data_IF_258569508509
#
_entry.id   IF_258569508509
#
_cell.length_a   1.000
_cell.length_b   1.000
_cell.length_c   1.000
_cell.angle_alpha   90.00
_cell.angle_beta   90.00
_cell.angle_gamma   90.00
#
_symmetry.space_group_name_H-M   'P 1'
#
loop_
_entity.id
_entity.type
_entity.pdbx_description
1 polymer ?
#
# COMPACT_ATOMS: atom_id res chain seq x y z
N UNK A 1 -17.32 7.54 -8.04
CA UNK A 1 -16.39 8.31 -8.28
C UNK A 1 -17.10 8.15 -9.88
N UNK A 2 -16.91 9.19 -10.64
CA UNK A 2 -17.37 9.27 -12.12
C UNK A 2 -16.75 9.00 -12.93
N UNK A 3 -15.06 9.35 -12.82
CA UNK A 3 -14.33 8.81 -13.74
C UNK A 3 -12.84 8.14 -12.68
N UNK A 4 -12.39 6.69 -13.01
CA UNK A 4 -11.73 7.06 -11.72
C UNK A 4 -10.32 7.66 -11.97
N UNK A 5 -9.84 7.68 -13.19
CA UNK A 5 -7.85 8.68 -13.60
C UNK A 5 -7.95 10.24 -12.91
N UNK A 6 -9.42 10.85 -13.08
CA UNK A 6 -9.57 11.66 -12.51
C UNK A 6 -10.27 12.16 -11.13
N UNK A 7 -10.63 11.36 -10.65
CA UNK A 7 -10.64 11.39 -9.26
C UNK A 7 -10.33 10.19 -8.23
N UNK A 8 -9.63 8.88 -7.96
CA UNK A 8 -8.48 8.56 -7.27
C UNK A 8 -8.06 9.74 -7.20
N UNK A 9 -7.18 10.47 -7.80
CA UNK A 9 -5.60 11.12 -7.08
C UNK A 9 -6.46 12.24 -6.00
N UNK A 10 -7.73 12.63 -6.00
CA UNK A 10 -8.32 13.75 -4.96
C UNK A 10 -8.64 12.84 -3.90
N UNK A 11 -8.61 11.58 -4.16
CA UNK A 11 -9.06 10.66 -2.94
C UNK A 11 -7.56 9.91 -2.02
N UNK A 12 -7.01 9.79 -2.76
CA UNK A 12 -5.21 9.43 -2.21
C UNK A 12 -5.53 9.73 -0.58
N UNK A 13 -5.38 10.71 -0.14
CA UNK A 13 -5.31 11.28 1.21
C UNK A 13 -6.47 10.32 2.05
N UNK A 14 -7.51 9.84 1.36
CA UNK A 14 -8.69 9.19 2.30
C UNK A 14 -7.79 7.49 2.15
N UNK A 15 -7.51 7.14 0.86
CA UNK A 15 -6.85 6.00 0.55
C UNK A 15 -5.71 5.57 1.15
N UNK A 16 -4.67 6.51 1.66
CA UNK A 16 -3.65 6.35 2.23
C UNK A 16 -4.36 6.37 3.73
N UNK A 17 -5.26 6.68 4.43
CA UNK A 17 -6.05 7.45 5.89
C UNK A 17 -4.72 8.52 6.31
N UNK A 18 -4.61 9.49 5.40
CA UNK A 18 -3.76 11.05 6.33
C UNK A 18 -4.52 11.72 6.14
N UNK A 19 -5.84 12.35 5.71
CA UNK A 19 -6.70 13.66 6.16
C UNK A 19 -7.96 13.06 6.97
N UNK A 20 -7.91 13.34 8.50
CA UNK A 20 -9.44 13.58 8.98
C UNK A 20 -10.54 13.78 8.36
N UNK A 21 -10.14 15.42 7.66
CA UNK A 21 -11.57 15.73 7.46
C UNK A 21 -11.68 15.43 6.64
N UNK A 22 -11.53 14.40 5.51
CA UNK A 22 -11.57 13.87 4.60
C UNK A 22 -12.30 12.32 4.74
N UNK A 23 -11.93 11.68 5.89
CA UNK A 23 -12.08 10.17 6.67
C UNK A 23 -13.74 9.94 6.61
N UNK A 24 -14.53 11.45 6.63
CA UNK A 24 -15.84 11.03 7.36
C UNK A 24 -16.65 10.77 6.24
N UNK A 25 -16.24 11.16 4.98
CA UNK A 25 -16.79 10.72 3.65
C UNK A 25 -15.98 9.13 2.99
N UNK A 26 -15.30 8.85 3.94
CA UNK A 26 -14.99 7.68 3.52
C UNK A 26 -15.35 6.29 2.82
N UNK A 27 -16.73 6.27 3.80
CA UNK A 27 -17.87 5.09 3.88
C UNK A 27 -18.12 5.48 2.04
N UNK A 28 -18.12 6.87 1.89
CA UNK A 28 -19.03 6.90 0.06
C UNK A 28 -17.75 6.12 -1.27
N UNK A 29 -16.92 5.87 -0.98
CA UNK A 29 -15.74 5.46 -1.98
C UNK A 29 -16.00 3.71 -1.52
N UNK A 30 -15.45 3.72 -0.50
CA UNK A 30 -16.01 1.86 -0.32
C UNK A 30 -17.05 1.08 -0.26
N UNK A 31 -16.93 -0.04 -1.06
CA UNK A 31 -17.88 -1.50 -0.91
C UNK A 31 -18.02 -1.67 0.69
N UNK A 32 -19.46 -2.11 1.18
CA UNK A 32 -19.71 -2.66 2.34
C UNK A 32 -18.43 -3.89 2.60
N UNK A 33 -18.77 -4.39 1.95
CA UNK A 33 -17.98 -5.73 2.02
C UNK A 33 -16.14 -5.57 1.40
N UNK A 34 -15.29 -4.56 1.53
CA UNK A 34 -14.10 -4.02 1.33
C UNK A 34 -13.49 -5.04 1.21
N UNK A 35 -12.81 -5.78 0.56
CA UNK A 35 -11.03 -6.31 0.82
C UNK A 35 -10.21 -5.66 1.20
N UNK A 36 -9.01 -5.79 2.03
CA UNK A 36 -8.34 -5.13 2.16
C UNK A 36 -6.75 -6.12 2.54
N UNK A 37 -5.68 -5.65 2.04
CA UNK A 37 -5.01 -6.86 2.46
C UNK A 37 -3.36 -5.74 1.99
N UNK A 38 -2.12 -6.05 2.62
CA UNK A 38 -0.82 -5.25 2.79
C UNK A 38 -0.29 -6.32 3.25
N UNK A 39 1.68 -5.78 3.65
CA UNK A 39 2.45 -6.53 4.33
C UNK A 39 1.99 -7.54 5.66
N UNK A 40 1.38 -6.77 6.30
CA UNK A 40 1.14 -7.60 7.76
C UNK A 40 -0.22 -7.57 7.95
N UNK A 41 -1.38 -6.72 7.03
CA UNK A 41 -2.96 -6.82 7.42
C UNK A 41 -3.58 -7.52 6.58
N UNK A 42 -5.08 -8.37 6.74
CA UNK A 42 -5.38 -8.80 5.96
C UNK A 42 -7.22 -8.80 6.65
N UNK A 43 -8.10 -8.16 5.76
CA UNK A 43 -9.25 -8.00 5.97
C UNK A 43 -10.34 -8.99 5.16
N UNK A 44 -10.43 -9.90 5.29
CA UNK A 44 -11.34 -10.57 4.07
C UNK A 44 -12.60 -10.05 4.01
N UNK A 45 -13.00 -10.28 2.39
CA UNK A 45 -14.78 -9.39 2.24
C UNK A 45 -16.21 -10.05 3.01
N UNK A 46 -16.41 -9.71 4.00
CA UNK A 46 -17.95 -9.93 4.33
C UNK A 46 -18.13 -8.75 5.28
N UNK A 47 -19.50 -8.65 6.26
CA UNK A 47 -20.12 -7.91 6.13
C UNK A 47 -19.73 -6.60 7.46
N UNK A 48 -18.94 -7.27 8.34
CA UNK A 48 -18.51 -6.61 8.57
C UNK A 48 -16.52 -5.77 8.39
N UNK A 49 -16.45 -5.64 6.96
CA UNK A 49 -15.53 -5.62 6.54
C UNK A 49 -15.07 -4.12 6.58
N UNK A 50 -16.25 -3.41 6.22
CA UNK A 50 -16.17 -1.62 5.96
C UNK A 50 -15.66 -1.34 6.98
N UNK A 51 -16.56 -1.49 8.79
CA UNK A 51 -16.24 -1.07 9.99
C UNK A 51 -14.79 -1.78 10.14
N UNK A 52 -13.85 -2.77 9.91
CA UNK A 52 -13.09 -3.06 10.17
C UNK A 52 -11.65 -2.39 9.68
N UNK A 53 -12.08 -2.32 8.69
CA UNK A 53 -11.35 -1.27 7.77
C UNK A 53 -10.71 0.06 8.30
N UNK A 54 -12.25 0.45 8.57
CA UNK A 54 -12.42 2.50 9.41
C UNK A 54 -11.75 1.99 10.63
N UNK A 55 -12.04 0.87 11.65
CA UNK A 55 -11.06 0.82 12.81
C UNK A 55 -9.66 0.55 12.44
N UNK A 56 -9.25 0.24 11.63
CA UNK A 56 -7.84 -0.27 10.77
C UNK A 56 -7.16 1.05 10.72
N UNK A 57 -7.82 1.83 9.61
CA UNK A 57 -7.27 3.18 9.38
C UNK A 57 -7.35 4.31 11.08
N UNK A 58 -7.91 3.80 11.64
CA UNK A 58 -7.59 4.71 12.74
C UNK A 58 -6.60 4.70 13.52
N UNK A 59 -6.44 2.97 13.88
CA UNK A 59 -5.13 2.81 14.46
C UNK A 59 -4.10 3.38 13.92
N UNK A 60 -3.96 2.61 12.65
CA UNK A 60 -2.59 2.99 11.51
C UNK A 60 -2.31 4.77 11.96
N UNK A 61 -3.34 5.77 11.93
CA UNK A 61 -3.60 6.95 12.45
C UNK A 61 -2.70 7.48 13.10
N UNK A 62 -2.84 6.75 14.83
CA UNK A 62 -2.52 7.22 15.84
C UNK A 62 -1.19 7.11 16.22
N UNK A 63 -0.40 6.31 15.00
CA UNK A 63 0.99 6.09 14.77
C UNK A 63 1.54 6.98 13.89
N UNK A 64 0.59 7.41 13.15
CA UNK A 64 1.33 8.62 12.05
C UNK A 64 1.83 9.93 12.65
N UNK A 65 2.38 10.85 12.58
CA UNK A 65 2.37 12.46 13.44
C UNK A 65 2.50 13.18 12.17
N UNK A 66 3.67 13.02 11.09
CA UNK A 66 2.92 13.56 9.67
C UNK A 66 3.06 12.58 8.73
N UNK A 67 2.33 12.96 7.44
CA UNK A 67 2.22 12.54 6.20
C UNK A 67 2.37 13.23 5.02
N UNK A 68 3.31 13.02 3.64
CA UNK A 68 3.57 13.97 3.17
C UNK A 68 3.40 12.77 2.05
N UNK A 69 2.32 12.59 1.17
CA UNK A 69 1.88 11.90 0.08
C UNK A 69 2.18 12.53 -1.19
N UNK A 70 2.46 11.81 -2.33
CA UNK A 70 3.11 12.39 -3.59
C UNK A 70 2.70 11.15 -4.46
N UNK A 71 1.22 10.94 -5.02
CA UNK A 71 0.93 10.12 -6.60
C UNK A 71 2.04 10.56 -7.64
N UNK A 72 2.87 9.38 -7.96
CA UNK A 72 3.78 9.38 -8.83
C UNK A 72 2.86 9.53 -10.12
N UNK A 73 2.70 8.11 -10.07
CA UNK A 73 1.25 7.56 -11.52
C UNK A 73 0.69 7.25 -11.35
N UNK A 74 -0.43 6.46 -11.74
CA UNK A 74 -1.64 6.16 -12.09
C UNK A 74 -2.16 5.33 -13.02
N UNK A 75 -2.33 3.86 -13.41
CA UNK A 75 -2.69 3.42 -14.18
C UNK A 75 -4.23 2.51 -14.32
N UNK A 76 -5.15 2.69 -15.40
CA UNK A 76 -6.20 2.24 -14.59
C UNK A 76 -6.63 1.32 -16.07
N UNK A 77 -7.26 0.71 -16.04
CA UNK A 77 -7.86 -0.79 -17.12
C UNK A 77 -9.42 -0.93 -16.84
N UNK A 78 -9.91 -0.46 -17.87
CA UNK A 78 -11.65 0.22 -17.74
C UNK A 78 -11.97 -1.45 -17.90
N UNK A 79 -11.47 -2.40 -18.69
CA UNK A 79 -12.51 -3.38 -18.77
C UNK A 79 -12.09 -4.60 -17.88
N UNK A 80 -11.34 -4.55 -16.78
CA UNK A 80 -10.87 -5.27 -15.57
C UNK A 80 -11.30 -4.70 -14.38
N UNK A 81 -12.01 -2.84 -14.79
CA UNK A 81 -12.17 -1.99 -13.51
C UNK A 81 -10.75 -1.90 -12.49
N UNK A 82 -9.62 -2.30 -12.77
CA UNK A 82 -8.84 -2.03 -11.79
C UNK A 82 -7.50 -1.10 -12.08
N UNK A 83 -7.48 0.08 -10.93
CA UNK A 83 -6.45 0.70 -11.17
C UNK A 83 -5.36 0.59 -10.24
N UNK A 84 -3.96 0.32 -10.65
CA UNK A 84 -2.50 1.10 -9.86
C UNK A 84 -2.79 1.81 -9.50
N UNK A 85 -1.63 2.14 -8.70
CA UNK A 85 -1.35 4.08 -8.04
C UNK A 85 0.38 3.41 -7.78
N UNK A 86 0.77 4.07 -8.40
CA UNK A 86 1.98 4.77 -7.50
C UNK A 86 2.18 5.66 -6.76
N UNK A 87 2.96 5.67 -5.29
CA UNK A 87 3.01 6.32 -4.05
C UNK A 87 4.20 6.72 -3.56
N UNK A 88 4.61 7.99 -3.59
CA UNK A 88 5.55 8.08 -3.09
C UNK A 88 5.23 8.74 -1.04
N UNK A 89 5.40 8.10 -0.22
CA UNK A 89 4.66 8.61 1.14
C UNK A 89 5.93 8.70 2.23
N UNK A 90 6.00 10.28 2.82
CA UNK A 90 6.98 10.52 3.61
C UNK A 90 6.11 10.57 5.05
N UNK A 91 6.84 9.51 5.70
CA UNK A 91 5.75 8.81 6.92
C UNK A 91 6.66 9.44 8.33
N UNK A 92 5.92 10.36 9.26
CA UNK A 92 6.95 10.59 10.65
C UNK A 92 5.75 9.63 11.75
N UNK A 93 6.47 8.91 12.38
CA UNK A 93 5.84 7.46 13.13
C UNK A 93 5.77 8.34 14.44
N UNK A 94 4.95 8.49 15.45
CA UNK A 94 4.66 8.70 16.66
C UNK A 94 5.61 8.37 17.92
N UNK A 95 6.13 6.95 17.39
CA UNK A 95 6.88 6.38 18.60
C UNK A 95 8.75 6.72 18.13
N UNK A 96 8.88 7.25 16.63
CA UNK A 96 10.08 7.47 16.01
C UNK A 96 10.39 8.90 15.64
N UNK A 97 9.65 9.71 16.24
CA UNK A 97 9.17 11.16 15.89
C UNK A 97 10.48 12.11 15.55
N UNK A 98 11.45 11.47 15.21
CA UNK A 98 12.95 12.15 14.90
C UNK A 98 13.27 11.36 13.97
N UNK A 99 12.75 10.30 12.93
CA UNK A 99 13.31 10.03 12.26
C UNK A 99 11.74 10.11 11.23
N UNK A 100 11.80 10.52 9.65
CA UNK A 100 11.35 10.41 8.60
C UNK A 100 11.70 9.86 8.00
N UNK A 101 11.06 8.73 7.37
CA UNK A 101 11.22 8.02 5.52
C UNK A 101 10.34 7.86 5.19
N UNK A 102 10.84 8.16 3.51
CA UNK A 102 9.86 8.00 2.82
C UNK A 102 10.07 6.33 2.18
N UNK A 103 8.61 6.18 1.95
CA UNK A 103 8.68 4.79 1.18
C UNK A 103 7.86 4.84 0.17
N UNK A 104 8.24 3.83 -0.88
CA UNK A 104 7.25 4.00 -2.45
C UNK A 104 6.42 2.36 -2.01
N UNK A 105 5.43 2.70 -2.49
CA UNK A 105 4.31 1.98 -2.07
C UNK A 105 3.44 1.82 -3.29
N UNK A 106 2.90 0.88 -3.61
CA UNK A 106 2.10 0.83 -5.06
C UNK A 106 0.60 -0.07 -4.52
N UNK A 107 -0.14 0.81 -4.56
CA UNK A 107 -1.58 0.78 -3.94
C UNK A 107 -2.45 0.11 -5.43
N UNK A 108 -2.99 -1.15 -5.31
CA UNK A 108 -3.85 -1.48 -6.16
C UNK A 108 -5.26 -1.66 -5.72
N UNK A 109 -6.23 -0.93 -6.74
CA UNK A 109 -7.82 -0.83 -6.30
C UNK A 109 -8.19 -1.73 -7.46
N UNK A 110 -9.10 -3.09 -6.94
CA UNK A 110 -10.48 -3.33 -7.87
C UNK A 110 -11.63 -2.68 -7.51
N UNK A 111 -12.15 -1.61 -8.61
CA UNK A 111 -13.57 -1.19 -8.94
C UNK A 111 -14.49 -1.54 -8.81
N UNK A 112 -15.83 -1.67 -8.49
CA UNK A 112 -17.28 -2.26 -8.92
C UNK A 112 -18.01 -0.70 -8.97
N UNK A 113 -18.86 -1.14 -9.51
CA UNK A 113 -20.22 -0.15 -9.18
C UNK A 113 -21.03 -0.38 -8.11
N UNK A 114 -21.52 0.51 -7.62
CA UNK A 114 -22.31 1.08 -6.38
C UNK A 114 -23.67 1.27 -6.95
N UNK A 115 -24.56 1.19 -5.91
CA UNK A 115 -26.11 1.24 -6.66
C UNK A 115 -26.50 2.41 -7.29
N UNK A 116 -25.57 3.79 -6.90
CA UNK A 116 -25.81 5.01 -7.73
C UNK A 116 -25.06 4.89 -9.13
N UNK A 117 -24.31 3.70 -9.78
CA UNK A 117 -23.85 3.47 -10.60
C UNK A 117 -22.41 3.99 -10.73
N UNK A 118 -21.91 4.40 -9.81
CA UNK A 118 -20.52 5.35 -9.23
C UNK A 118 -19.69 4.19 -9.40
N UNK A 119 -18.32 4.67 -9.72
CA UNK A 119 -17.46 3.43 -9.24
C UNK A 119 -17.04 3.85 -7.97
N UNK A 120 -17.26 2.95 -7.32
CA UNK A 120 -16.66 2.34 -5.98
C UNK A 120 -15.41 1.17 -5.39
N UNK A 121 -14.55 1.01 -4.59
CA UNK A 121 -12.93 0.32 -4.13
C UNK A 121 -13.80 -0.68 -3.57
N UNK A 122 -13.81 -1.95 -4.27
CA UNK A 122 -14.40 -3.25 -3.50
C UNK A 122 -12.99 -4.07 -3.08
N UNK A 123 -11.90 -3.66 -3.54
CA UNK A 123 -10.71 -4.53 -3.10
C UNK A 123 -9.78 -3.43 -3.06
N UNK A 124 -9.06 -3.28 -1.81
CA UNK A 124 -7.48 -2.48 -1.84
C UNK A 124 -6.61 -3.31 -1.15
N UNK A 125 -5.66 -3.36 -2.29
CA UNK A 125 -3.99 -4.11 -1.53
C UNK A 125 -3.14 -3.17 -2.10
N UNK A 126 -2.33 -2.81 -1.05
CA UNK A 126 -0.65 -2.44 -0.84
C UNK A 126 -0.11 -2.83 -0.45
N UNK A 127 1.07 -2.54 -1.51
CA UNK A 127 2.58 -3.21 -1.63
C UNK A 127 3.43 -2.18 -1.24
N UNK A 128 4.07 -2.42 -0.37
CA UNK A 128 5.46 -1.83 0.69
C UNK A 128 6.47 -2.93 0.38
N UNK A 129 7.80 -2.80 0.37
CA UNK A 129 9.27 -3.45 0.37
C UNK A 129 9.36 -3.76 1.69
N UNK A 130 9.57 -4.96 2.20
CA UNK A 130 9.48 -5.08 3.55
C UNK A 130 10.78 -4.54 4.36
N UNK A 131 12.18 -4.12 3.80
CA UNK A 131 12.90 -2.70 4.25
C UNK A 131 12.07 -1.93 4.86
N UNK A 132 11.34 -1.13 3.81
CA UNK A 132 10.60 -0.03 3.69
C UNK A 132 9.67 0.06 5.12
N UNK A 133 9.27 -0.57 5.29
CA UNK A 133 8.32 -1.16 6.38
C UNK A 133 8.85 -1.52 7.92
N UNK A 134 9.85 -2.38 7.88
CA UNK A 134 10.42 -2.34 9.05
C UNK A 134 11.08 -1.44 9.22
N UNK A 135 11.93 -0.67 8.47
CA UNK A 135 12.29 1.04 8.62
C UNK A 135 12.32 1.76 9.00
N UNK A 136 10.25 1.78 8.92
CA UNK A 136 9.19 2.76 9.79
C UNK A 136 9.28 1.98 11.32
N UNK A 137 9.22 0.98 11.59
CA UNK A 137 9.23 0.47 13.00
C UNK A 137 10.56 0.35 13.89
N UNK A 138 11.72 0.23 12.78
CA UNK A 138 13.12 0.12 13.88
C UNK A 138 14.22 0.63 13.03
N UNK A 139 14.35 1.95 12.98
CA UNK A 139 14.76 2.80 12.37
C UNK A 139 16.21 2.28 12.22
N UNK A 140 17.06 2.30 10.76
CA UNK A 140 18.65 2.38 10.52
C UNK A 140 19.10 0.47 10.96
N UNK A 141 18.75 -0.18 11.69
CA UNK A 141 18.98 -1.56 12.20
C UNK A 141 18.60 -2.66 10.92
N UNK A 142 17.45 -2.61 11.10
CA UNK A 142 16.59 -3.86 10.55
C UNK A 142 16.55 -3.60 9.04
N UNK A 143 16.55 -2.57 8.37
CA UNK A 143 16.85 -2.52 7.14
C UNK A 143 18.24 -2.39 6.18
N UNK A 144 19.01 -2.38 7.34
CA UNK A 144 20.71 -2.67 6.83
C UNK A 144 20.75 -4.51 7.16
N UNK A 145 20.34 -4.71 7.99
CA UNK A 145 19.97 -6.47 8.21
C UNK A 145 19.76 -6.98 7.25
N UNK A 146 18.34 -6.41 6.27
CA UNK A 146 17.36 -6.79 5.25
C UNK A 146 18.16 -6.57 3.49
N UNK A 147 19.09 -5.40 3.78
CA UNK A 147 19.98 -5.36 2.55
C UNK A 147 21.14 -6.24 2.88
N UNK A 148 21.74 -6.38 3.60
CA UNK A 148 22.84 -7.17 3.97
C UNK A 148 22.33 -8.82 3.19
N UNK A 149 21.53 -9.32 3.98
CA UNK A 149 20.88 -10.40 3.56
C UNK A 149 20.32 -10.32 2.21
N UNK A 150 19.47 -9.84 1.69
CA UNK A 150 19.67 -9.47 -0.41
C UNK A 150 20.75 -9.66 -0.95
N UNK A 151 21.67 -9.19 -0.22
CA UNK A 151 23.07 -9.31 -1.14
C UNK A 151 23.87 -10.47 -0.70
N UNK A 152 23.89 -11.34 0.03
CA UNK A 152 24.67 -12.74 0.54
C UNK A 152 23.65 -13.20 -0.37
N UNK A 153 22.24 -13.23 -0.24
CA UNK A 153 21.36 -14.67 -0.87
C UNK A 153 21.37 -13.97 -2.56
N UNK A 154 21.56 -13.17 -3.38
CA UNK A 154 21.17 -12.61 -4.41
C UNK A 154 22.82 -13.21 -4.88
N UNK A 155 24.64 -12.89 -4.29
CA UNK A 155 25.63 -13.57 -4.64
C UNK A 155 25.57 -14.83 -4.70
N UNK A 156 24.89 -15.64 -3.56
CA UNK A 156 25.32 -17.03 -3.99
C UNK A 156 23.60 -17.59 -4.96
N UNK A 157 22.92 -17.51 -5.13
CA UNK A 157 21.81 -17.94 -6.35
C UNK A 157 22.42 -17.14 -7.69
N UNK A 158 23.30 -16.02 -8.05
CA UNK A 158 23.49 -15.90 -9.04
C UNK A 158 25.25 -16.62 -9.53
N UNK A 159 25.90 -17.07 -8.26
CA UNK A 159 27.14 -18.04 -8.71
C UNK A 159 26.54 -19.59 -8.65
N UNK A 160 25.42 -19.63 -7.92
CA UNK A 160 24.67 -20.98 -8.65
C UNK A 160 24.55 -21.20 -10.31
N UNK A 161 24.02 -20.09 -10.38
CA UNK A 161 23.44 -19.96 -11.74
C UNK A 161 24.48 -19.82 -12.86
N UNK A 162 25.67 -19.26 -12.50
CA UNK A 162 26.62 -19.07 -13.23
C UNK A 162 27.51 -21.12 -13.22
N UNK A 163 27.23 -21.20 -12.15
CA UNK A 163 27.72 -22.98 -12.35
C UNK A 163 27.07 -23.81 -13.27
N UNK A 164 25.61 -23.64 -13.28
CA UNK A 164 24.95 -24.59 -13.79
C UNK A 164 25.37 -24.65 -14.83
N UNK A 165 25.09 -22.71 -15.52
CA UNK A 165 25.50 -22.78 -17.08
C UNK A 165 26.65 -22.97 -17.46
N UNK A 166 27.92 -23.52 -16.51
CA UNK A 166 29.51 -23.90 -16.88
C UNK A 166 29.15 -25.58 -17.12
N UNK A 167 27.83 -26.28 -16.43
CA UNK A 167 28.29 -27.53 -15.98
C UNK A 167 27.10 -28.08 -17.31
N UNK A 168 26.37 -27.00 -18.02
CA UNK A 168 25.41 -27.29 -18.97
C UNK A 168 24.11 -27.85 -18.94
N UNK A 169 23.77 -27.22 -17.44
CA UNK A 169 22.15 -27.53 -17.38
C UNK A 169 21.45 -26.04 -17.68
N UNK A 170 21.39 -26.31 -19.27
CA UNK A 170 19.97 -24.52 -19.65
C UNK A 170 19.03 -25.19 -19.96
#
# INVERSE_FOLDING_TARGET
MDDPLTDIPKIIPIILGSDQKLLSDQTKYYHENIEYKSFTQYIPSNKDSLENFIALNRLNRAFIWNDKSRMNDIWYNEESRKAVIEVSQSVRRGIFFWVERRNRLFIKLDLTFGNDGKYIIRRQEEFIQPEDFVGTLIPVIAPTIITIQKIIISFIVIAFGRLLGIIGCT
#
